data_IF_461944747692
#
_entry.id   IF_461944747692
#
_cell.length_a   1.000
_cell.length_b   1.000
_cell.length_c   1.000
_cell.angle_alpha   90.00
_cell.angle_beta   90.00
_cell.angle_gamma   90.00
#
_symmetry.space_group_name_H-M   'P 1'
#
loop_
_entity.id
_entity.type
_entity.pdbx_description
1 polymer ?
#
# COMPACT_ATOMS: atom_id res chain seq x y z
N UNK A 1 25.16 -25.80 2.58
CA UNK A 1 25.13 -25.79 4.04
C UNK A 1 24.57 -24.20 4.51
N UNK A 2 23.60 -24.03 4.59
CA UNK A 2 23.03 -22.69 4.82
C UNK A 2 21.20 -22.85 4.69
N UNK A 3 21.14 -24.03 5.50
CA UNK A 3 19.65 -23.83 5.73
C UNK A 3 19.22 -24.55 7.49
N UNK A 4 20.04 -24.02 8.35
CA UNK A 4 20.13 -24.14 9.79
C UNK A 4 19.36 -22.84 10.51
N UNK A 5 19.86 -21.30 9.55
CA UNK A 5 19.43 -20.47 10.56
C UNK A 5 17.64 -20.46 10.68
N UNK A 6 16.85 -20.39 9.92
CA UNK A 6 15.57 -20.20 9.82
C UNK A 6 14.20 -21.07 10.57
N UNK A 7 15.26 -22.15 10.67
CA UNK A 7 14.66 -23.69 11.44
C UNK A 7 14.20 -23.02 12.78
N UNK A 8 14.54 -22.17 13.42
CA UNK A 8 14.80 -22.28 14.96
C UNK A 8 13.75 -21.52 16.24
N UNK A 9 12.99 -20.54 14.86
CA UNK A 9 11.98 -19.46 15.72
C UNK A 9 10.58 -20.03 15.40
N UNK A 10 9.96 -21.18 14.55
CA UNK A 10 8.73 -21.44 14.35
C UNK A 10 8.30 -22.19 15.53
N UNK A 11 7.89 -21.49 16.36
CA UNK A 11 7.16 -22.33 17.90
C UNK A 11 5.98 -22.54 17.80
N UNK A 12 4.77 -21.94 16.95
CA UNK A 12 3.47 -22.38 17.09
C UNK A 12 2.83 -22.10 15.95
N UNK A 13 1.95 -23.05 15.43
CA UNK A 13 0.67 -23.11 14.34
C UNK A 13 -0.28 -22.33 14.93
N UNK A 14 -0.88 -21.01 13.99
CA UNK A 14 -1.96 -20.44 14.70
C UNK A 14 -3.06 -20.84 14.02
N UNK A 15 -4.39 -20.94 14.68
CA UNK A 15 -5.59 -21.16 14.10
C UNK A 15 -6.16 -20.32 13.65
N UNK A 16 -7.44 -20.51 12.84
CA UNK A 16 -7.86 -19.46 11.60
C UNK A 16 -9.57 -19.49 12.55
N UNK A 17 -9.72 -20.33 13.33
CA UNK A 17 -10.98 -21.04 13.83
C UNK A 17 -11.12 -19.56 14.72
N UNK A 18 -10.65 -18.66 15.36
CA UNK A 18 -11.09 -17.74 15.74
C UNK A 18 -11.69 -16.81 14.97
N UNK A 19 -11.38 -16.85 14.07
CA UNK A 19 -12.26 -15.66 12.83
C UNK A 19 -13.34 -15.88 12.80
N UNK A 20 -14.44 -15.43 12.20
CA UNK A 20 -15.56 -15.61 12.28
C UNK A 20 -15.80 -15.93 11.08
N UNK A 21 -17.44 -16.14 10.33
CA UNK A 21 -17.69 -16.39 9.09
C UNK A 21 -17.37 -15.40 8.07
N UNK A 22 -17.90 -14.12 8.31
CA UNK A 22 -17.70 -13.17 7.67
C UNK A 22 -15.89 -12.64 7.31
N UNK A 23 -15.53 -12.84 7.98
CA UNK A 23 -13.85 -12.47 7.54
C UNK A 23 -12.96 -13.72 7.01
N UNK A 24 -13.58 -14.69 7.20
CA UNK A 24 -13.49 -15.71 6.32
C UNK A 24 -14.01 -15.72 5.16
N UNK A 25 -14.86 -15.32 4.81
CA UNK A 25 -15.29 -15.25 3.62
C UNK A 25 -15.32 -14.11 3.14
N UNK A 26 -14.50 -13.04 3.51
CA UNK A 26 -13.38 -12.13 3.21
C UNK A 26 -12.28 -13.07 2.04
N UNK A 27 -11.40 -13.21 3.46
CA UNK A 27 -10.15 -14.15 3.11
C UNK A 27 -10.78 -15.28 1.90
N UNK A 28 -11.36 -15.68 1.97
CA UNK A 28 -11.75 -16.74 0.57
C UNK A 28 -12.12 -16.08 -0.87
N UNK A 29 -13.18 -15.44 -0.82
CA UNK A 29 -13.17 -14.36 -2.16
C UNK A 29 -12.00 -13.84 -2.85
N UNK A 30 -10.62 -13.08 -1.67
CA UNK A 30 -9.92 -12.48 -2.11
C UNK A 30 -9.13 -13.64 -2.78
N UNK A 31 -8.72 -14.70 -1.68
CA UNK A 31 -8.19 -15.80 -2.64
C UNK A 31 -8.27 -16.22 -3.89
N UNK A 32 -9.29 -16.51 -4.05
CA UNK A 32 -10.36 -16.88 -5.28
C UNK A 32 -9.97 -15.90 -5.92
N UNK A 33 -10.09 -14.63 -6.21
CA UNK A 33 -9.43 -13.69 -7.15
C UNK A 33 -7.83 -13.80 -7.25
N UNK A 34 -7.11 -14.61 -6.27
CA UNK A 34 -5.71 -14.00 -6.44
C UNK A 34 -5.56 -15.58 -7.05
N UNK A 35 -6.19 -16.63 -6.88
CA UNK A 35 -6.00 -18.34 -7.81
C UNK A 35 -5.98 -17.56 -9.45
N UNK A 36 -6.80 -16.54 -10.02
CA UNK A 36 -7.34 -16.21 -11.15
C UNK A 36 -6.33 -15.50 -11.49
N UNK A 37 -5.32 -14.50 -10.57
CA UNK A 37 -4.61 -13.86 -11.20
C UNK A 37 -3.17 -14.52 -11.67
N UNK A 38 -3.01 -14.01 -13.08
CA UNK A 38 -1.46 -14.71 -13.04
C UNK A 38 -0.51 -14.11 -12.82
N UNK A 39 -0.51 -12.97 -12.42
CA UNK A 39 0.53 -12.30 -11.72
C UNK A 39 0.65 -12.79 -10.04
N UNK A 40 -0.27 -13.35 -9.78
CA UNK A 40 -0.26 -14.51 -8.44
C UNK A 40 0.66 -15.48 -8.56
N UNK A 41 0.66 -16.13 -9.54
CA UNK A 41 1.61 -16.97 -9.82
C UNK A 41 2.82 -16.90 -10.20
N UNK A 42 3.35 -15.77 -10.79
CA UNK A 42 4.33 -15.30 -11.21
C UNK A 42 5.12 -14.59 -9.71
N UNK A 43 4.66 -13.86 -9.05
CA UNK A 43 4.88 -13.56 -7.82
C UNK A 43 5.73 -14.89 -6.84
N UNK A 44 4.74 -15.65 -6.74
CA UNK A 44 5.28 -17.14 -6.06
C UNK A 44 6.40 -17.45 -6.59
N UNK A 45 6.18 -17.79 -8.00
CA UNK A 45 7.39 -17.96 -8.92
C UNK A 45 9.05 -17.36 -8.51
N UNK A 46 8.89 -16.13 -8.49
CA UNK A 46 10.29 -15.19 -8.11
C UNK A 46 10.25 -15.36 -6.35
N UNK A 47 9.72 -16.07 -5.90
CA UNK A 47 10.10 -16.04 -3.97
C UNK A 47 10.72 -17.82 -3.75
N UNK A 48 11.19 -18.46 -4.55
CA UNK A 48 11.15 -19.80 -4.54
C UNK A 48 12.42 -19.90 -3.20
N UNK A 49 13.16 -18.72 -2.37
CA UNK A 49 13.67 -18.59 -1.65
C UNK A 49 13.44 -19.66 -0.17
N UNK A 50 11.80 -19.10 -0.18
CA UNK A 50 10.97 -19.59 0.90
C UNK A 50 10.14 -20.03 0.57
N UNK A 51 10.42 -21.33 1.01
CA UNK A 51 9.51 -22.78 0.89
C UNK A 51 8.74 -22.86 2.30
N UNK A 52 8.14 -22.20 2.90
CA UNK A 52 7.37 -21.99 3.96
C UNK A 52 6.14 -21.64 3.43
N UNK A 53 6.10 -20.26 2.92
CA UNK A 53 4.69 -20.18 2.13
C UNK A 53 4.12 -20.73 1.08
N UNK A 54 5.31 -22.12 0.46
CA UNK A 54 4.52 -22.94 0.17
C UNK A 54 4.81 -23.24 -1.93
N UNK A 55 4.83 -23.93 -2.27
CA UNK A 55 5.24 -23.98 -4.00
C UNK A 55 3.93 -23.80 -4.81
N UNK A 56 4.47 -23.50 -5.81
CA UNK A 56 3.51 -23.11 -6.66
C UNK A 56 2.31 -24.62 -6.78
N UNK A 57 2.99 -25.41 -7.11
CA UNK A 57 2.12 -27.13 -6.88
C UNK A 57 1.14 -26.65 -6.10
N UNK A 58 1.48 -26.44 -4.96
CA UNK A 58 0.10 -26.27 -3.45
C UNK A 58 -0.46 -25.21 -3.97
N UNK A 59 -0.25 -24.28 -3.97
CA UNK A 59 -1.15 -23.34 -4.55
C UNK A 59 -2.16 -23.86 -5.57
N UNK A 60 -1.73 -23.55 -6.37
CA UNK A 60 -2.27 -24.69 -8.26
C UNK A 60 -3.80 -25.50 -7.07
N UNK A 61 -2.89 -26.45 -6.74
CA UNK A 61 -3.94 -27.53 -5.79
C UNK A 61 -4.91 -26.79 -4.89
N UNK A 62 -4.73 -26.03 -3.85
CA UNK A 62 -5.42 -25.21 -3.23
C UNK A 62 -6.47 -24.54 -3.37
N UNK A 63 -5.66 -23.79 -5.20
CA UNK A 63 -6.82 -22.86 -5.72
C UNK A 63 -8.10 -23.78 -6.70
N UNK A 64 -7.71 -24.90 -6.94
CA UNK A 64 -8.64 -25.77 -7.52
C UNK A 64 -9.54 -26.16 -6.30
N UNK A 65 -9.04 -26.61 -5.58
CA UNK A 65 -10.17 -26.92 -4.03
C UNK A 65 -11.12 -25.91 -4.02
N UNK A 66 -10.37 -24.87 -3.78
CA UNK A 66 -11.13 -23.13 -3.28
C UNK A 66 -12.63 -23.49 -4.36
N UNK A 67 -11.89 -23.40 -5.83
CA UNK A 67 -12.82 -22.92 -6.92
C UNK A 67 -14.24 -24.29 -6.54
N UNK A 68 -14.08 -25.69 -6.58
CA UNK A 68 -14.89 -26.70 -6.35
C UNK A 68 -15.93 -26.37 -4.91
N UNK A 69 -15.18 -25.53 -4.26
CA UNK A 69 -15.79 -25.59 -2.77
C UNK A 69 -17.06 -24.48 -2.93
N UNK A 70 -18.59 -24.88 -2.95
CA UNK A 70 -19.65 -24.35 -2.78
C UNK A 70 -19.93 -24.21 -1.30
N UNK A 71 -19.77 -24.79 -0.18
CA UNK A 71 -20.10 -25.32 0.97
C UNK A 71 -18.66 -25.39 1.87
N UNK A 72 -18.80 -25.08 2.91
CA UNK A 72 -17.54 -25.09 3.93
C UNK A 72 -16.30 -24.78 4.05
N UNK A 73 -16.58 -23.23 3.04
CA UNK A 73 -14.90 -22.83 2.76
C UNK A 73 -14.41 -22.54 4.24
N UNK A 74 -14.45 -22.01 4.96
CA UNK A 74 -13.65 -21.91 6.31
C UNK A 74 -13.31 -23.46 6.83
N UNK A 75 -13.97 -24.30 6.64
CA UNK A 75 -12.95 -25.66 6.80
C UNK A 75 -12.03 -26.52 5.81
N UNK A 76 -12.26 -25.61 4.40
CA UNK A 76 -11.15 -25.91 3.56
C UNK A 76 -9.89 -24.95 3.80
N UNK A 77 -10.08 -23.68 4.33
CA UNK A 77 -9.34 -22.60 4.41
C UNK A 77 -8.19 -23.38 5.77
N UNK A 78 -8.96 -23.32 6.63
CA UNK A 78 -8.28 -23.95 7.63
C UNK A 78 -7.43 -25.61 7.73
N UNK A 79 -7.57 -25.76 7.02
CA UNK A 79 -7.09 -27.55 7.15
C UNK A 79 -5.97 -27.38 6.02
N UNK A 80 -5.90 -26.41 4.72
CA UNK A 80 -5.01 -26.49 4.12
C UNK A 80 -3.93 -25.18 4.09
N UNK A 81 -4.13 -24.21 5.24
CA UNK A 81 -3.61 -23.16 4.99
C UNK A 81 -2.52 -23.07 6.86
N UNK A 82 -1.33 -22.74 6.41
CA UNK A 82 -0.66 -23.36 8.19
C UNK A 82 -0.42 -21.79 8.35
N UNK A 83 -0.69 -21.10 9.34
CA UNK A 83 0.08 -19.75 9.68
C UNK A 83 1.69 -20.07 10.62
N UNK A 84 1.83 -19.27 10.03
CA UNK A 84 3.78 -19.33 10.48
C UNK A 84 3.38 -18.31 11.52
N UNK A 85 3.94 -18.22 13.15
CA UNK A 85 4.00 -16.81 14.12
C UNK A 85 5.49 -16.81 13.77
N UNK A 86 5.74 -15.52 14.04
CA UNK A 86 7.08 -15.21 13.71
C UNK A 86 7.56 -14.37 14.85
N UNK A 87 8.46 -15.18 15.29
CA UNK A 87 9.10 -14.58 17.24
C UNK A 87 10.12 -13.73 17.15
N UNK A 88 10.27 -12.95 15.82
CA UNK A 88 10.49 -11.42 16.03
C UNK A 88 10.43 -10.53 16.84
N UNK A 89 10.79 -9.88 17.50
CA UNK A 89 9.96 -8.31 18.80
C UNK A 89 9.28 -7.63 17.56
N UNK A 90 8.15 -7.42 18.36
CA UNK A 90 7.03 -6.39 17.27
C UNK A 90 7.43 -5.28 16.78
N UNK A 91 6.51 -5.76 15.61
CA UNK A 91 7.07 -5.10 14.24
C UNK A 91 6.63 -3.56 14.20
N UNK A 92 5.88 -3.25 13.01
CA UNK A 92 5.36 -1.64 12.85
C UNK A 92 4.23 -2.14 12.08
N UNK A 93 2.87 -1.81 12.14
CA UNK A 93 1.93 -1.58 11.24
C UNK A 93 1.16 0.05 11.37
N UNK A 94 1.40 0.65 9.60
CA UNK A 94 0.89 1.59 9.50
C UNK A 94 -0.25 1.73 8.63
N UNK A 95 -0.99 2.71 8.48
CA UNK A 95 -2.04 3.05 7.60
C UNK A 95 -1.82 3.87 6.06
N UNK A 96 -2.47 3.08 4.95
CA UNK A 96 -2.47 4.02 3.88
C UNK A 96 -3.74 3.99 3.19
N UNK A 97 -3.68 5.33 2.33
CA UNK A 97 -5.38 5.38 2.01
C UNK A 97 -5.23 5.97 0.48
N UNK A 98 -6.46 6.09 -0.04
CA UNK A 98 -6.58 6.44 -1.58
C UNK A 98 -6.85 8.15 -1.31
N UNK A 99 -6.84 9.38 -1.53
CA UNK A 99 -6.62 10.19 -1.39
C UNK A 99 -7.47 11.01 -2.38
N UNK A 100 -8.47 11.83 -2.02
CA UNK A 100 -9.78 12.50 -2.92
C UNK A 100 -8.85 14.37 -3.52
N UNK A 101 -8.47 14.22 -4.40
CA UNK A 101 -8.04 15.87 -4.93
C UNK A 101 -8.90 16.33 -5.90
N UNK A 102 -9.06 17.79 -5.44
CA UNK A 102 -9.68 18.42 -6.44
C UNK A 102 -8.85 18.49 -8.09
N UNK A 103 -9.03 18.61 -9.33
CA UNK A 103 -8.54 18.64 -10.63
C UNK A 103 -9.37 19.11 -11.34
N UNK A 104 -8.60 19.17 -12.61
CA UNK A 104 -8.58 20.23 -14.00
C UNK A 104 -8.38 19.59 -14.82
N UNK A 105 -8.40 19.40 -15.96
CA UNK A 105 -7.99 19.46 -17.54
C UNK A 105 -6.93 20.64 -18.06
N UNK A 106 -8.04 21.44 -17.91
CA UNK A 106 -7.19 22.50 -17.80
C UNK A 106 -6.36 23.70 -16.88
N UNK A 107 -5.23 24.57 -17.13
CA UNK A 107 -4.86 24.85 -16.67
C UNK A 107 -5.35 26.06 -16.45
N UNK A 108 -5.39 26.78 -14.97
CA UNK A 108 -6.06 28.36 -14.67
C UNK A 108 -5.18 28.85 -13.38
N UNK A 109 -5.70 30.04 -12.87
CA UNK A 109 -5.39 30.28 -11.92
C UNK A 109 -5.12 30.05 -10.41
N UNK A 110 -6.43 28.90 -10.39
CA UNK A 110 -6.65 27.70 -9.12
C UNK A 110 -5.74 26.44 -9.25
N UNK A 111 -5.94 25.95 -10.25
CA UNK A 111 -5.48 24.60 -11.12
C UNK A 111 -4.16 24.95 -11.55
N UNK A 112 -2.61 24.82 -10.96
CA UNK A 112 -1.34 24.98 -11.28
C UNK A 112 -0.53 24.04 -11.24
N UNK A 113 -1.08 22.84 -10.48
CA UNK A 113 0.32 21.84 -10.46
C UNK A 113 0.06 20.59 -11.14
N UNK A 114 0.69 20.21 -12.10
CA UNK A 114 0.37 19.66 -13.06
C UNK A 114 0.53 17.70 -12.47
N UNK A 115 -0.40 17.25 -12.74
CA UNK A 115 -0.28 15.45 -12.83
C UNK A 115 0.18 14.73 -13.72
N UNK A 116 1.51 14.35 -13.55
CA UNK A 116 2.50 14.07 -14.86
C UNK A 116 2.19 12.26 -14.90
N UNK A 117 1.98 12.03 -16.33
CA UNK A 117 2.10 10.67 -17.00
C UNK A 117 3.66 10.19 -16.89
N UNK A 118 3.95 8.56 -16.64
CA UNK A 118 5.69 8.35 -16.46
C UNK A 118 5.94 8.36 -17.53
N UNK A 119 7.51 9.16 -18.33
CA UNK A 119 8.01 9.38 -19.36
C UNK A 119 9.51 8.99 -18.91
N UNK A 120 9.99 7.97 -19.75
CA UNK A 120 11.67 7.54 -19.19
C UNK A 120 12.96 8.59 -19.60
N UNK A 121 12.45 9.79 -19.92
CA UNK A 121 13.25 10.55 -19.29
C UNK A 121 13.46 11.68 -17.91
N UNK A 122 11.97 11.12 -16.90
CA UNK A 122 12.76 11.10 -15.49
C UNK A 122 13.05 10.19 -14.76
N UNK A 123 13.42 8.92 -15.18
CA UNK A 123 14.31 8.15 -14.55
C UNK A 123 15.46 9.18 -13.79
N UNK A 124 15.61 8.65 -12.85
CA UNK A 124 16.82 9.58 -11.70
C UNK A 124 16.79 10.82 -11.60
N UNK A 125 15.97 11.47 -12.04
CA UNK A 125 16.07 12.89 -11.89
C UNK A 125 15.20 13.24 -10.77
N UNK A 126 15.48 14.26 -10.27
CA UNK A 126 14.86 14.56 -8.95
C UNK A 126 13.54 15.21 -8.94
N UNK A 127 12.73 15.29 -8.11
CA UNK A 127 11.51 16.07 -7.51
C UNK A 127 11.60 17.31 -7.79
N UNK A 128 13.01 17.90 -7.44
CA UNK A 128 13.05 19.48 -8.04
C UNK A 128 13.16 19.60 -9.40
N UNK A 129 14.06 18.80 -10.49
CA UNK A 129 14.58 18.87 -11.26
C UNK A 129 13.31 18.65 -12.14
N UNK A 130 12.46 17.56 -12.14
CA UNK A 130 11.27 17.37 -12.88
C UNK A 130 9.81 18.71 -12.13
N UNK A 131 9.74 18.96 -11.00
CA UNK A 131 8.57 19.99 -11.57
C UNK A 131 9.07 21.16 -11.76
N UNK A 132 10.88 21.48 -12.32
CA UNK A 132 11.45 22.57 -13.50
C UNK A 132 11.24 22.29 -14.60
N UNK A 133 11.37 20.84 -15.18
CA UNK A 133 11.60 20.79 -16.20
C UNK A 133 10.78 19.06 -17.38
N UNK A 134 9.19 19.37 -16.14
CA UNK A 134 8.11 18.71 -17.20
C UNK A 134 7.66 19.32 -18.39
N UNK A 135 7.37 18.23 -19.32
CA UNK A 135 6.63 18.47 -20.81
C UNK A 135 5.26 18.55 -20.77
N UNK A 136 4.53 19.78 -21.39
CA UNK A 136 3.69 19.76 -21.48
C UNK A 136 2.66 18.47 -21.83
N UNK A 137 3.33 17.43 -22.64
CA UNK A 137 2.58 16.40 -23.25
C UNK A 137 2.60 15.67 -21.77
N UNK A 138 3.11 15.67 -21.07
CA UNK A 138 3.21 14.47 -19.68
C UNK A 138 2.12 14.61 -18.75
N UNK A 139 1.30 16.15 -18.90
CA UNK A 139 0.25 16.79 -18.38
C UNK A 139 -0.43 15.64 -18.46
N UNK A 140 -1.34 14.55 -17.25
CA UNK A 140 -2.63 14.25 -17.33
C UNK A 140 -4.04 15.14 -16.88
N UNK A 141 -3.40 15.80 -15.84
CA UNK A 141 -4.55 16.86 -15.18
C UNK A 141 -3.69 18.02 -14.56
N UNK A 142 -4.29 18.62 -13.83
CA UNK A 142 -3.89 19.76 -13.34
C UNK A 142 -4.41 19.89 -11.39
N UNK A 143 -3.78 20.49 -10.24
CA UNK A 143 -4.68 20.26 -9.14
C UNK A 143 -4.61 21.74 -8.53
N UNK A 144 -4.88 21.97 -7.61
CA UNK A 144 -5.01 23.25 -6.76
C UNK A 144 -4.02 23.71 -5.90
N UNK A 145 -3.81 22.40 -4.86
CA UNK A 145 -2.92 22.29 -3.92
C UNK A 145 -1.50 21.15 -3.75
N UNK A 146 -0.34 21.59 -3.99
CA UNK A 146 0.84 21.01 -4.16
C UNK A 146 0.81 20.37 -3.13
N UNK A 147 0.42 20.20 -1.73
CA UNK A 147 0.56 19.39 -0.78
C UNK A 147 0.07 18.74 -1.00
N UNK A 148 -1.37 18.47 -1.42
CA UNK A 148 -2.15 17.23 -1.69
C UNK A 148 -1.95 16.73 -2.90
N UNK A 149 -0.98 17.17 -3.95
CA UNK A 149 -0.68 16.53 -5.17
C UNK A 149 0.29 15.51 -4.58
N UNK A 150 1.50 16.38 -3.61
CA UNK A 150 2.93 15.61 -2.71
C UNK A 150 2.31 14.35 -2.21
N UNK A 151 0.94 14.07 -0.80
CA UNK A 151 0.48 13.08 -0.58
C UNK A 151 -0.11 12.24 -1.40
N UNK A 152 -0.77 12.45 -2.85
CA UNK A 152 -1.20 11.96 -3.47
C UNK A 152 -0.21 11.04 -4.23
N UNK A 153 1.62 11.31 -4.79
CA UNK A 153 2.41 10.94 -4.87
C UNK A 153 2.53 9.50 -3.60
N UNK A 154 2.92 9.99 -2.13
CA UNK A 154 2.87 9.38 -1.09
C UNK A 154 2.10 8.26 -1.27
N UNK A 155 0.78 8.11 -1.39
CA UNK A 155 -0.35 7.07 -1.25
C UNK A 155 -0.07 6.54 -2.62
N UNK A 156 0.25 6.75 -3.85
CA UNK A 156 0.34 6.10 -4.92
C UNK A 156 -0.66 5.95 -6.29
N UNK A 157 -1.97 6.12 -5.34
CA UNK A 157 -2.60 6.53 -6.05
C UNK A 157 -3.97 7.30 -5.87
N UNK A 158 -5.14 8.18 -6.64
CA UNK A 158 -5.68 9.22 -6.11
C UNK A 158 -7.42 9.08 -6.82
N UNK A 159 -8.64 9.31 -6.23
CA UNK A 159 -9.37 9.97 -7.17
C UNK A 159 -9.62 11.42 -7.50
N UNK A 160 -9.87 11.60 -8.65
CA UNK A 160 -9.68 13.48 -9.07
C UNK A 160 -11.59 13.52 -9.18
N UNK A 161 -11.60 15.20 -8.13
CA UNK A 161 -12.81 14.99 -8.38
C UNK A 161 -12.58 16.31 -9.22
N UNK A 162 -13.71 16.73 -10.32
CA UNK A 162 -13.91 18.13 -11.21
C UNK A 162 -14.75 18.75 -10.36
N UNK A 163 -14.64 20.00 -11.03
CA UNK A 163 -15.98 20.97 -10.28
C UNK A 163 -17.36 20.96 -10.57
N UNK A 164 -17.84 20.01 -11.62
CA UNK A 164 -18.95 19.24 -11.28
C UNK A 164 -19.51 18.51 -10.96
N UNK A 165 -18.65 17.71 -9.87
CA UNK A 165 -17.88 16.32 -8.96
C UNK A 165 -18.14 15.21 -9.89
N UNK A 166 -18.20 15.32 -11.15
CA UNK A 166 -17.49 13.92 -11.67
C UNK A 166 -16.38 13.49 -10.82
N UNK A 167 -16.08 12.23 -11.32
CA UNK A 167 -14.81 11.75 -10.31
C UNK A 167 -13.96 10.49 -10.98
N UNK A 168 -12.61 11.17 -11.34
CA UNK A 168 -11.83 10.13 -12.14
C UNK A 168 -10.81 9.21 -11.28
N UNK A 169 -10.60 8.28 -11.85
CA UNK A 169 -9.23 7.35 -11.05
C UNK A 169 -7.95 7.71 -11.58
N UNK A 170 -7.23 8.17 -10.68
CA UNK A 170 -5.95 8.59 -11.08
C UNK A 170 -5.20 7.56 -10.28
N UNK A 171 -4.55 6.61 -11.29
CA UNK A 171 -3.65 5.31 -11.15
C UNK A 171 -2.55 5.58 -10.81
N UNK A 172 -1.83 4.88 -9.99
CA UNK A 172 -0.11 4.65 -10.38
C UNK A 172 0.51 3.80 -11.52
N UNK A 173 1.60 4.80 -12.59
CA UNK A 173 2.08 4.92 -13.69
C UNK A 173 3.44 4.22 -13.61
N UNK A 174 4.30 4.73 -12.74
CA UNK A 174 5.12 4.44 -11.99
C UNK A 174 5.77 5.59 -11.69
N UNK A 175 7.48 5.36 -11.82
CA UNK A 175 7.97 6.28 -10.57
C UNK A 175 9.12 6.40 -11.38
N UNK A 176 10.21 7.45 -10.88
CA UNK A 176 11.70 7.83 -11.51
C UNK A 176 12.92 6.90 -10.67
N UNK A 177 12.61 5.93 -10.32
CA UNK A 177 13.71 5.32 -9.80
C UNK A 177 14.47 5.49 -8.67
N UNK A 178 14.34 7.18 -7.84
CA UNK A 178 15.22 7.53 -6.94
C UNK A 178 14.63 6.40 -5.13
N UNK A 179 15.25 6.83 -4.67
CA UNK A 179 14.67 6.17 -3.03
C UNK A 179 13.76 7.30 -2.54
N UNK A 180 12.82 6.66 -1.52
CA UNK A 180 11.75 7.41 -0.93
C UNK A 180 12.61 7.78 0.51
N UNK A 181 12.23 9.27 0.72
CA UNK A 181 12.91 9.81 1.83
C UNK A 181 11.39 10.24 2.57
N UNK A 182 11.44 9.98 3.92
CA UNK A 182 10.13 10.53 4.31
C UNK A 182 10.79 11.73 5.24
N UNK A 183 9.64 12.94 4.96
CA UNK A 183 9.36 14.54 5.04
C UNK A 183 9.35 14.51 6.26
N UNK A 184 8.56 13.53 6.74
CA UNK A 184 8.47 13.60 8.55
C UNK A 184 9.81 13.22 9.65
N UNK A 185 10.63 12.25 9.33
CA UNK A 185 11.83 12.27 9.40
C UNK A 185 12.84 13.30 9.49
N UNK A 186 12.18 13.97 8.37
CA UNK A 186 13.41 15.18 8.46
C UNK A 186 13.22 16.30 8.92
N UNK A 187 11.63 16.43 9.28
CA UNK A 187 11.13 17.40 9.75
C UNK A 187 11.41 17.18 11.64
N UNK A 188 11.29 15.85 11.62
CA UNK A 188 12.15 15.42 13.47
C UNK A 188 13.28 16.32 13.26
N UNK A 189 14.33 15.78 12.79
CA UNK A 189 15.46 15.75 12.57
C UNK A 189 15.97 17.24 12.28
N UNK A 190 15.24 18.29 12.10
CA UNK A 190 15.25 19.48 12.36
C UNK A 190 14.62 20.16 13.31
N UNK A 191 14.09 19.27 14.04
CA UNK A 191 13.12 19.99 15.39
C UNK A 191 12.42 20.94 15.30
N UNK A 192 11.65 20.61 13.91
CA UNK A 192 10.25 21.77 13.63
C UNK A 192 9.35 20.66 14.09
N UNK A 193 9.17 19.71 14.19
CA UNK A 193 7.86 18.74 14.90
C UNK A 193 8.37 17.47 16.10
N UNK A 194 7.77 17.32 17.19
CA UNK A 194 7.98 16.33 18.01
C UNK A 194 7.97 14.83 17.78
N UNK A 195 9.00 14.08 17.87
CA UNK A 195 8.60 12.63 17.32
C UNK A 195 7.49 11.91 17.86
N UNK A 196 6.95 12.31 19.30
CA UNK A 196 6.06 11.94 19.77
C UNK A 196 4.80 12.06 19.33
N UNK A 197 4.16 13.07 18.34
CA UNK A 197 3.44 13.83 18.33
C UNK A 197 3.15 13.95 16.23
N UNK A 198 4.40 13.05 15.66
CA UNK A 198 4.44 13.36 14.53
C UNK A 198 3.28 12.13 13.33
N UNK A 199 2.07 12.75 13.15
CA UNK A 199 1.58 12.06 11.98
C UNK A 199 1.50 12.51 10.53
N UNK A 200 0.32 11.63 10.10
CA UNK A 200 -0.33 12.65 8.19
C UNK A 200 -0.69 13.85 9.08
N UNK A 201 -1.21 14.44 10.01
CA UNK A 201 -1.92 15.73 10.32
C UNK A 201 -0.70 16.71 10.55
N UNK A 202 -0.19 16.84 11.78
CA UNK A 202 1.02 17.00 12.06
C UNK A 202 1.94 17.74 10.92
N UNK A 203 2.03 16.94 9.98
CA UNK A 203 2.84 16.86 8.79
C UNK A 203 2.43 18.07 7.80
N UNK A 204 1.08 17.79 7.52
CA UNK A 204 0.03 18.58 6.81
C UNK A 204 0.20 19.77 7.19
N UNK A 205 -0.18 20.11 8.51
CA UNK A 205 -0.72 21.55 9.37
C UNK A 205 0.89 22.38 8.79
N UNK A 206 1.91 21.74 9.77
CA UNK A 206 3.58 22.02 9.14
C UNK A 206 3.76 22.80 8.18
N UNK A 207 3.37 21.72 6.56
CA UNK A 207 3.58 22.17 5.33
C UNK A 207 2.74 23.71 4.97
N UNK A 208 1.60 23.52 5.58
CA UNK A 208 0.54 24.54 5.45
C UNK A 208 0.48 25.92 5.60
N UNK A 209 1.47 25.74 7.51
CA UNK A 209 1.64 27.03 8.31
C UNK A 209 2.86 27.48 8.00
N UNK A 210 3.97 26.79 7.24
CA UNK A 210 5.30 27.01 6.53
C UNK A 210 5.58 27.16 5.31
N UNK A 211 4.86 27.80 4.61
CA UNK A 211 4.57 27.78 2.72
C UNK A 211 5.89 28.33 2.03
N UNK A 212 6.60 29.07 2.60
CA UNK A 212 7.98 29.28 2.52
C UNK A 212 9.14 28.21 2.65
N UNK A 213 9.27 27.76 3.18
CA UNK A 213 9.79 26.37 3.48
C UNK A 213 9.04 24.73 2.84
N UNK A 214 7.92 25.05 2.67
CA UNK A 214 7.08 23.61 2.53
C UNK A 214 7.76 22.98 1.01
N UNK A 215 8.36 23.61 0.14
CA UNK A 215 8.60 23.02 -0.66
C UNK A 215 10.17 22.77 -0.65
N UNK A 216 10.63 23.05 0.20
CA UNK A 216 12.21 23.12 0.77
C UNK A 216 12.10 21.68 1.42
N UNK A 217 11.21 21.54 2.25
CA UNK A 217 11.26 20.00 3.01
C UNK A 217 10.29 18.70 1.60
N UNK A 218 9.69 19.31 1.22
CA UNK A 218 8.92 18.11 0.46
C UNK A 218 9.74 17.54 -1.20
N UNK A 219 10.84 18.50 -1.03
CA UNK A 219 11.95 18.59 -2.19
C UNK A 219 13.02 17.18 -1.75
N UNK A 220 13.45 17.23 -0.52
CA UNK A 220 13.75 16.18 0.34
C UNK A 220 14.05 14.77 -0.26
N UNK A 221 12.47 14.62 -0.75
CA UNK A 221 11.90 13.43 -0.79
C UNK A 221 11.64 13.90 -2.83
N UNK A 222 13.34 12.59 -3.21
CA UNK A 222 13.68 13.10 -4.04
C UNK A 222 12.48 11.79 -5.17
N UNK A 223 12.10 10.53 -4.58
CA UNK A 223 11.12 10.15 -5.12
C UNK A 223 9.82 10.58 -5.94
N UNK A 224 9.40 10.46 -7.04
CA UNK A 224 8.67 11.08 -8.04
C UNK A 224 7.68 9.81 -8.04
N UNK A 225 6.43 10.01 -8.21
CA UNK A 225 5.62 9.09 -8.57
C UNK A 225 4.88 9.40 -9.61
N UNK A 226 4.11 9.18 -11.23
CA UNK A 226 3.89 9.17 -12.00
C UNK A 226 2.64 8.78 -12.16
N UNK A 227 1.69 9.07 -12.63
CA UNK A 227 0.43 8.60 -12.70
C UNK A 227 -0.03 7.88 -14.41
N UNK A 228 -1.49 7.47 -14.17
CA UNK A 228 -2.38 7.27 -15.84
C UNK A 228 -3.94 7.74 -15.25
N UNK A 229 -4.87 7.84 -16.44
CA UNK A 229 -6.46 8.29 -16.14
C UNK A 229 -6.78 6.70 -16.14
N UNK A 230 -7.37 6.04 -15.09
CA UNK A 230 -7.76 4.44 -15.53
C UNK A 230 -9.48 4.81 -15.69
N UNK A 231 -9.73 4.81 -16.91
CA UNK A 231 -11.82 4.23 -16.75
C UNK A 231 -12.12 3.37 -16.00
N UNK A 232 -13.21 3.71 -15.14
CA UNK A 232 -13.71 2.79 -14.14
C UNK A 232 -15.11 2.98 -14.40
N UNK A 233 -15.51 2.06 -15.36
CA UNK A 233 -17.28 1.95 -15.67
C UNK A 233 -17.63 1.47 -13.85
N UNK A 234 -16.98 0.96 -12.89
CA UNK A 234 -18.07 0.15 -11.70
C UNK A 234 -17.29 -0.06 -10.54
N UNK A 235 -15.53 0.79 -10.42
CA UNK A 235 -15.28 0.75 -8.86
C UNK A 235 -13.80 1.64 -9.13
N UNK A 236 -14.12 2.76 -7.57
CA UNK A 236 -13.08 3.76 -7.87
C UNK A 236 -11.94 3.35 -6.83
N UNK A 237 -11.93 2.11 -6.45
CA UNK A 237 -10.65 1.40 -5.43
C UNK A 237 -9.38 1.26 -6.09
N UNK A 238 -8.52 1.35 -5.29
CA UNK A 238 -6.89 1.33 -6.63
C UNK A 238 -6.85 -0.12 -6.51
N UNK A 239 -5.69 -0.34 -8.14
CA UNK A 239 -5.46 -1.57 -7.64
C UNK A 239 -3.80 -2.07 -7.26
N UNK A 240 -3.75 -2.85 -6.13
CA UNK A 240 -2.15 -3.36 -5.54
C UNK A 240 -1.18 -4.01 -6.86
N UNK A 241 -0.35 -4.28 -6.26
CA UNK A 241 0.16 -5.20 -7.12
C UNK A 241 0.59 -6.22 -7.92
N UNK A 242 -0.88 -6.75 -7.23
CA UNK A 242 -1.17 -8.00 -7.90
C UNK A 242 -2.20 -7.21 -9.04
N UNK A 243 -2.28 -6.04 -9.41
CA UNK A 243 -3.41 -5.88 -10.27
C UNK A 243 -4.89 -6.34 -10.04
N UNK A 244 -4.88 -6.24 -8.34
CA UNK A 244 -6.28 -6.31 -8.02
C UNK A 244 -6.75 -5.02 -6.75
N UNK A 245 -8.24 -5.50 -6.48
CA UNK A 245 -8.38 -4.03 -6.11
C UNK A 245 -8.11 -4.27 -4.64
N UNK A 246 -7.78 -3.29 -4.29
CA UNK A 246 -7.38 -3.11 -2.83
C UNK A 246 -9.05 -2.91 -2.09
N UNK A 247 -8.81 -3.98 -0.75
CA UNK A 247 -10.06 -4.15 -0.14
C UNK A 247 -9.76 -3.41 1.20
N UNK A 248 -10.85 -2.43 1.92
CA UNK A 248 -10.63 -1.32 2.58
C UNK A 248 -10.24 -2.64 4.02
N UNK A 249 -9.63 -2.25 4.60
CA UNK A 249 -9.14 -2.71 6.45
C UNK A 249 -8.81 -4.33 6.26
N UNK A 250 -8.48 -4.56 4.94
CA UNK A 250 -7.89 -5.95 4.66
C UNK A 250 -6.72 -6.23 3.58
N UNK A 251 -7.13 -5.40 2.82
CA UNK A 251 -5.67 -5.88 1.91
C UNK A 251 -4.30 -4.57 2.44
N UNK A 252 -3.18 -5.27 2.55
CA UNK A 252 -2.01 -4.78 3.11
C UNK A 252 -0.82 -4.48 1.86
N UNK A 253 -0.01 -3.90 2.41
CA UNK A 253 1.57 -3.80 1.80
C UNK A 253 2.59 -4.38 2.60
N UNK A 254 3.18 -4.87 2.05
CA UNK A 254 4.55 -5.84 2.67
C UNK A 254 5.92 -5.34 2.02
N UNK A 255 7.12 -6.30 2.30
CA UNK A 255 7.94 -6.22 2.08
C UNK A 255 8.36 -7.50 0.67
N UNK A 256 8.15 -6.86 -0.41
CA UNK A 256 7.77 -8.27 -1.80
C UNK A 256 9.31 -9.31 -1.51
N UNK A 257 10.22 -8.76 -0.92
CA UNK A 257 11.60 -9.48 -0.85
C UNK A 257 11.56 -10.36 -0.06
N UNK A 258 10.72 -10.38 1.12
CA UNK A 258 10.38 -11.04 2.13
C UNK A 258 9.68 -12.04 2.03
N UNK A 259 8.23 -11.37 1.27
CA UNK A 259 7.09 -12.50 1.43
C UNK A 259 6.44 -12.36 -0.35
N UNK A 260 5.92 -13.35 -0.06
CA UNK A 260 4.97 -13.78 -1.70
C UNK A 260 3.71 -12.83 -1.22
N UNK A 261 3.51 -11.56 -2.64
CA UNK A 261 2.24 -10.98 -2.73
C UNK A 261 0.72 -12.12 -2.77
N UNK A 262 0.20 -11.99 -2.18
CA UNK A 262 -1.11 -12.97 -2.63
C UNK A 262 -1.33 -13.74 -1.42
N UNK A 263 -0.35 -13.94 -0.36
CA UNK A 263 -1.05 -14.42 0.62
C UNK A 263 -1.45 -14.30 2.16
N UNK A 264 -2.29 -15.18 2.96
CA UNK A 264 -2.89 -14.55 3.90
C UNK A 264 -1.92 -13.96 5.20
N UNK A 265 -2.24 -13.12 6.17
CA UNK A 265 -1.69 -13.05 6.80
C UNK A 265 -2.92 -12.72 8.44
N UNK A 266 -2.34 -12.71 9.46
CA UNK A 266 -2.54 -12.20 10.58
C UNK A 266 -2.12 -11.30 11.03
N UNK A 267 -2.62 -10.30 12.10
CA UNK A 267 -2.04 -9.19 12.43
C UNK A 267 -2.60 -8.92 13.87
N UNK A 268 -1.94 -9.20 14.27
CA UNK A 268 -1.62 -9.24 16.00
C UNK A 268 -1.46 -7.76 17.04
N UNK A 269 -2.31 -7.23 17.63
CA UNK A 269 -1.88 -5.76 17.99
C UNK A 269 -1.46 -5.84 19.31
N UNK A 270 -0.48 -5.78 19.66
CA UNK A 270 0.38 -6.13 20.73
C UNK A 270 -0.06 -5.27 21.87
N UNK A 271 -0.80 -4.24 22.15
CA UNK A 271 -1.20 -3.26 22.96
C UNK A 271 -2.60 -3.75 23.26
N UNK A 272 -3.08 -4.66 22.73
CA UNK A 272 -4.81 -5.25 22.75
C UNK A 272 -4.60 -6.62 22.50
N UNK A 273 -3.95 -7.26 21.89
CA UNK A 273 -3.97 -8.12 21.79
C UNK A 273 -5.23 -8.67 20.65
N UNK A 274 -5.74 -8.17 20.26
CA UNK A 274 -6.66 -8.14 19.07
C UNK A 274 -5.86 -8.46 17.76
N UNK A 275 -6.44 -9.58 16.77
CA UNK A 275 -6.46 -10.21 15.94
C UNK A 275 -7.37 -9.86 14.81
N UNK A 276 -6.39 -9.86 13.55
CA UNK A 276 -7.18 -9.44 12.02
C UNK A 276 -6.25 -10.28 10.84
N UNK A 277 -7.41 -10.72 10.07
CA UNK A 277 -7.22 -11.05 9.20
C UNK A 277 -6.89 -9.72 8.33
N UNK A 278 -5.65 -10.67 7.29
CA UNK A 278 -5.68 -9.54 6.09
C UNK A 278 -4.63 -10.33 4.66
N UNK A 279 -4.79 -9.76 3.98
CA UNK A 279 -4.21 -10.40 2.56
C UNK A 279 -2.97 -9.23 2.06
N UNK A 280 -2.34 -9.70 1.30
CA UNK A 280 -0.94 -9.38 0.70
C UNK A 280 -1.33 -9.06 -0.81
N UNK A 281 -1.83 -7.61 -1.17
CA UNK A 281 -2.29 -6.93 -2.14
C UNK A 281 -1.46 -6.52 -2.53
N UNK A 282 -0.45 -5.59 -1.93
CA UNK A 282 0.42 -4.82 -2.40
C UNK A 282 1.71 -4.67 -1.77
N UNK A 283 2.71 -3.24 -2.56
CA UNK A 283 3.52 -3.10 -2.03
C UNK A 283 4.20 -1.82 -1.73
N UNK A 284 5.21 -1.29 -1.18
CA UNK A 284 5.39 0.25 -0.57
C UNK A 284 6.65 -0.09 -0.40
N UNK A 285 7.43 1.30 -1.17
CA UNK A 285 9.07 1.21 -0.83
C UNK A 285 9.58 1.89 0.22
N UNK A 286 8.60 2.11 1.21
CA UNK A 286 8.89 2.73 3.04
C UNK A 286 8.10 1.56 3.66
N UNK A 287 7.92 -0.05 2.99
CA UNK A 287 7.20 -0.96 3.50
C UNK A 287 8.87 -2.13 3.47
N UNK A 288 9.56 -2.18 4.43
CA UNK A 288 10.86 -2.86 4.66
C UNK A 288 10.92 -3.60 5.64
N UNK A 289 11.76 -4.65 5.69
CA UNK A 289 11.78 -5.77 6.81
C UNK A 289 10.42 -6.69 6.59
N UNK A 290 11.17 -7.87 7.99
CA UNK A 290 9.89 -8.29 8.79
C UNK A 290 8.69 -7.47 9.62
N UNK A 291 7.89 -7.80 9.91
CA UNK A 291 6.88 -7.69 10.78
C UNK A 291 6.47 -6.10 10.64
N UNK A 292 6.18 -5.43 9.24
CA UNK A 292 5.99 -4.35 8.37
C UNK A 292 5.07 -4.51 7.77
N UNK A 293 4.03 -3.88 7.94
CA UNK A 293 3.06 -4.14 7.19
C UNK A 293 1.98 -2.36 7.27
N UNK A 294 1.94 -1.88 5.76
CA UNK A 294 0.60 -0.65 5.76
C UNK A 294 -0.63 -1.13 5.22
N UNK A 295 -1.56 -0.82 6.08
CA UNK A 295 -3.08 -1.61 6.06
C UNK A 295 -3.32 -0.50 4.89
N UNK A 296 -4.50 -0.68 4.38
CA UNK A 296 -5.33 -0.06 3.30
C UNK A 296 -6.76 0.30 4.25
N UNK A 297 -6.90 1.80 4.27
CA UNK A 297 -8.01 1.97 4.91
C UNK A 297 -9.22 2.39 4.05
N UNK A 298 -9.01 2.12 2.62
CA UNK A 298 -9.91 2.90 1.84
C UNK A 298 -10.32 4.67 1.02
N UNK A 299 -11.40 4.86 0.88
CA UNK A 299 -11.27 6.40 0.53
C UNK A 299 -12.48 7.49 0.72
N UNK A 300 -12.79 6.66 2.27
CA UNK A 300 -13.78 7.39 2.93
C UNK A 300 -12.99 8.47 3.56
N UNK A 301 -14.01 9.55 3.26
CA UNK A 301 -13.90 10.59 4.28
C UNK A 301 -12.93 9.71 5.96
N UNK A 302 -13.24 9.23 6.74
CA UNK A 302 -12.45 8.67 7.79
C UNK A 302 -11.11 7.84 7.46
N UNK A 303 -10.69 7.26 5.90
CA UNK A 303 -10.23 6.64 5.45
C UNK A 303 -8.43 7.43 5.75
N UNK A 304 -8.39 8.86 5.81
CA UNK A 304 -7.26 9.44 5.99
C UNK A 304 -7.23 9.65 7.78
N UNK A 305 -8.22 9.76 8.08
CA UNK A 305 -7.94 10.26 9.67
C UNK A 305 -7.05 8.67 10.22
N UNK A 306 -8.03 7.30 9.65
CA UNK A 306 -7.30 6.58 10.57
C UNK A 306 -6.01 5.91 10.09
N UNK A 307 -5.78 6.18 8.55
CA UNK A 307 -4.45 5.80 8.25
C UNK A 307 -3.19 6.56 8.67
N UNK A 308 -3.57 8.12 8.86
CA UNK A 308 -2.67 8.96 9.51
C UNK A 308 -2.68 8.76 10.50
N UNK A 309 -3.11 8.12 11.55
CA UNK A 309 -3.56 7.83 12.76
C UNK A 309 -2.91 6.24 13.76
N UNK A 310 -2.97 5.37 12.44
CA UNK A 310 -2.48 4.30 12.49
C UNK A 310 -1.14 3.84 12.75
N UNK A 311 -0.32 3.77 13.46
CA UNK A 311 1.17 3.67 14.14
C UNK A 311 1.17 2.54 15.09
N UNK A 312 1.10 1.12 15.09
CA UNK A 312 1.01 0.51 16.11
C UNK A 312 2.02 -0.87 16.05
N UNK A 313 1.96 -0.57 17.20
CA UNK A 313 3.05 -2.23 17.45
C UNK A 313 2.42 -3.07 16.89
N UNK A 314 2.75 -4.44 15.94
CA UNK A 314 1.76 -5.64 15.53
C UNK A 314 3.45 -6.89 15.46
N UNK A 315 2.64 -7.79 15.56
CA UNK A 315 3.24 -9.00 15.04
C UNK A 315 2.53 -9.21 13.49
N UNK A 316 3.14 -10.36 12.66
CA UNK A 316 2.78 -10.71 11.08
C UNK A 316 3.10 -12.11 11.44
#
# INVERSE_FOLDING_TARGET
MLLSTFNKNVHSFDSLESFGDKEIGILASSMKENCQSKQFFLNLKKNKQYPQFGSIKDWEKFCLKLEDTKSNVKNLITKNIRIFKNNNPAGLITGYYQPIIKVSLIRNKEYKYPILRKNKIYDLKTRAFIDKNYKNDDIILWTDDYINLFFLQIQGSGIGIFEDGEKIKIAYEGNNNLPYKSIGKVLIQQNKLNPKEVDLFTIKFWLRDNQKEAYSIMKQNRRYIFFKIEESNTSMRPRGALGLELKPNFSIAIDKNIYPIGIPFIIEYVKSGKRKLAISHDTGSAIKGYNRADLFTGNSSDSEKIAGRLKKKNFL
#
